data_IF_395203012767
#
_entry.id   IF_395203012767
#
_cell.length_a   1.000
_cell.length_b   1.000
_cell.length_c   1.000
_cell.angle_alpha   90.00
_cell.angle_beta   90.00
_cell.angle_gamma   90.00
#
_symmetry.space_group_name_H-M   'P 1'
#
loop_
_entity.id
_entity.type
_entity.pdbx_description
1 polymer ?
#
# COMPACT_ATOMS: atom_id res chain seq x y z
N UNK A 1 -5.95 -9.82 -3.58
CA UNK A 1 -4.97 -9.50 -4.14
C UNK A 1 -3.98 -8.89 -3.95
N UNK A 2 -2.90 -8.88 -2.85
CA UNK A 2 -2.54 -7.86 -2.10
C UNK A 2 -3.28 -7.68 -0.31
N UNK A 3 -2.39 -7.37 0.51
CA UNK A 3 -2.94 -7.13 2.09
C UNK A 3 -3.97 -6.02 1.66
N UNK A 4 -5.00 -6.74 3.29
CA UNK A 4 -6.05 -5.57 3.44
C UNK A 4 -5.29 -4.50 4.16
N UNK A 5 -4.10 -4.28 4.24
CA UNK A 5 -3.09 -2.98 5.23
C UNK A 5 -2.51 -1.95 3.84
N UNK A 6 -2.11 -2.88 2.31
CA UNK A 6 -1.83 -1.90 1.58
C UNK A 6 -3.20 -0.95 1.15
N UNK A 7 -2.25 0.18 0.08
CA UNK A 7 -3.16 1.41 -0.43
C UNK A 7 -3.87 0.82 -1.52
N UNK A 8 -3.49 -0.29 -2.21
CA UNK A 8 -4.43 -1.07 -3.21
C UNK A 8 -4.62 -2.15 -2.87
N UNK A 9 -5.76 -2.80 -2.83
CA UNK A 9 -6.54 -4.16 -2.72
C UNK A 9 -7.72 -4.23 -3.87
N UNK A 10 -7.32 -5.52 -4.45
CA UNK A 10 -8.37 -6.19 -5.38
C UNK A 10 -9.20 -7.23 -4.71
N UNK A 11 -10.36 -7.49 -4.80
CA UNK A 11 -11.38 -8.24 -4.30
C UNK A 11 -12.12 -8.92 -5.85
N UNK A 12 -12.10 -9.83 -5.77
CA UNK A 12 -12.55 -10.47 -7.35
C UNK A 12 -13.02 -12.35 -6.55
N UNK A 13 -14.70 -11.66 -6.64
CA UNK A 13 -15.62 -13.57 -6.11
C UNK A 13 -17.24 -13.74 -6.49
N UNK A 14 -17.92 -14.86 -6.53
CA UNK A 14 -18.59 -14.64 -6.98
C UNK A 14 -19.72 -13.86 -5.56
N UNK A 15 -20.42 -12.94 -6.42
CA UNK A 15 -21.18 -12.29 -5.37
C UNK A 15 -22.33 -13.11 -5.18
N UNK A 16 -23.51 -13.76 -6.60
CA UNK A 16 -24.29 -14.54 -6.18
C UNK A 16 -24.36 -15.18 -4.90
N UNK A 17 -23.19 -16.46 -5.09
CA UNK A 17 -22.99 -17.16 -3.66
C UNK A 17 -22.80 -16.30 -2.49
N UNK A 18 -22.46 -15.65 -2.37
CA UNK A 18 -21.60 -14.30 -1.43
C UNK A 18 -23.47 -14.20 -0.75
N UNK A 19 -24.41 -13.46 -1.40
CA UNK A 19 -25.80 -13.18 -1.12
C UNK A 19 -26.16 -14.17 -1.16
N UNK A 20 -26.26 -15.37 -1.52
CA UNK A 20 -27.45 -16.75 -0.97
C UNK A 20 -26.76 -16.94 0.25
N UNK A 21 -25.14 -17.06 0.70
CA UNK A 21 -24.41 -17.36 1.75
C UNK A 21 -25.12 -16.07 3.20
N UNK A 22 -24.79 -14.90 2.55
CA UNK A 22 -25.22 -13.92 3.95
C UNK A 22 -27.05 -13.86 3.82
N UNK A 23 -27.26 -13.68 2.78
CA UNK A 23 -28.92 -13.35 2.80
C UNK A 23 -30.00 -13.57 2.33
N UNK A 24 -29.54 -15.68 1.80
CA UNK A 24 -30.40 -16.29 1.64
C UNK A 24 -30.99 -16.08 0.39
N UNK A 25 -31.18 -15.27 -0.52
CA UNK A 25 -31.41 -14.82 -1.75
C UNK A 25 -30.48 -16.09 -3.44
N UNK A 26 -31.88 -16.59 -3.85
CA UNK A 26 -31.96 -17.64 -4.76
C UNK A 26 -30.71 -17.08 -5.59
N UNK A 27 -29.66 -18.10 -6.12
CA UNK A 27 -28.87 -17.92 -7.10
C UNK A 27 -29.59 -16.97 -8.05
N UNK A 28 -30.48 -17.44 -8.86
CA UNK A 28 -31.35 -17.11 -10.12
C UNK A 28 -32.11 -15.80 -10.24
N UNK A 29 -31.49 -15.35 -9.01
CA UNK A 29 -32.58 -13.95 -8.35
C UNK A 29 -31.37 -12.85 -8.18
N UNK A 30 -29.78 -13.75 -8.10
CA UNK A 30 -28.82 -13.01 -8.15
C UNK A 30 -28.88 -12.16 -9.21
N UNK A 31 -28.50 -9.87 -9.05
CA UNK A 31 -28.07 -9.22 -10.23
C UNK A 31 -26.99 -9.29 -10.60
N UNK A 32 -26.31 -9.66 -9.69
CA UNK A 32 -24.46 -9.55 -10.01
C UNK A 32 -23.98 -11.47 -9.73
N UNK A 33 -23.83 -11.71 -11.00
CA UNK A 33 -23.13 -13.32 -10.65
C UNK A 33 -21.61 -12.32 -10.31
N UNK A 34 -20.42 -12.72 -10.71
CA UNK A 34 -18.92 -11.96 -9.86
C UNK A 34 -18.88 -10.26 -9.46
N UNK A 35 -17.84 -10.17 -8.60
CA UNK A 35 -17.61 -8.83 -8.68
C UNK A 35 -16.12 -8.36 -8.70
N UNK A 36 -15.73 -7.55 -9.20
CA UNK A 36 -14.65 -6.98 -8.97
C UNK A 36 -14.46 -5.77 -8.33
N UNK A 37 -14.28 -5.71 -7.07
CA UNK A 37 -13.78 -4.75 -6.02
C UNK A 37 -12.23 -4.09 -6.15
N UNK A 38 -12.05 -2.91 -6.40
CA UNK A 38 -10.71 -1.97 -6.13
C UNK A 38 -11.28 -1.35 -4.68
N UNK A 39 -9.94 -1.42 -4.05
CA UNK A 39 -10.27 -0.63 -3.15
C UNK A 39 -8.97 -0.03 -2.79
N UNK A 40 -9.05 1.30 -2.92
CA UNK A 40 -7.70 2.50 -2.52
C UNK A 40 -7.71 3.59 -1.20
N UNK A 41 -6.50 3.43 -0.40
CA UNK A 41 -6.64 4.31 0.75
C UNK A 41 -5.80 5.26 0.23
N UNK A 42 -5.39 6.84 1.46
CA UNK A 42 -4.53 7.91 1.52
C UNK A 42 -4.41 7.95 0.02
N UNK A 43 -3.29 8.81 -0.45
CA UNK A 43 -2.63 8.85 -2.23
C UNK A 43 -3.47 8.04 -2.92
N UNK A 44 -3.16 6.97 -2.85
CA UNK A 44 -4.10 6.66 -4.16
C UNK A 44 -5.23 6.40 -4.30
N UNK A 45 -6.21 6.91 -2.98
CA UNK A 45 -7.89 6.98 -3.20
C UNK A 45 -7.88 8.60 -3.61
N UNK A 46 -7.00 9.43 -3.78
CA UNK A 46 -6.26 11.20 -3.79
C UNK A 46 -6.48 11.07 -5.26
N UNK A 47 -5.45 10.39 -6.20
CA UNK A 47 -5.03 10.31 -7.45
C UNK A 47 -6.69 9.82 -8.25
N UNK A 48 -7.32 8.96 -7.32
CA UNK A 48 -8.30 7.90 -8.46
C UNK A 48 -9.70 8.58 -8.23
N UNK A 49 -9.65 9.45 -7.06
CA UNK A 49 -10.71 10.84 -7.45
C UNK A 49 -10.74 11.88 -8.28
N UNK A 50 -9.07 12.47 -8.26
CA UNK A 50 -8.43 13.04 -8.91
C UNK A 50 -8.73 13.26 -10.49
N UNK A 51 -8.82 12.40 -11.10
CA UNK A 51 -8.73 11.33 -12.64
C UNK A 51 -10.59 10.90 -12.32
N UNK A 52 -11.22 10.51 -11.92
CA UNK A 52 -12.55 10.28 -11.82
C UNK A 52 -13.33 12.05 -12.09
N UNK A 53 -12.91 13.12 -11.13
CA UNK A 53 -13.23 14.21 -11.56
C UNK A 53 -12.82 14.88 -12.72
N UNK A 54 -11.62 14.84 -13.33
CA UNK A 54 -11.49 15.36 -14.30
C UNK A 54 -12.02 14.32 -15.81
N UNK A 55 -12.01 13.49 -15.61
CA UNK A 55 -12.96 12.75 -17.09
C UNK A 55 -13.96 12.40 -16.87
N UNK A 56 -14.29 12.36 -16.13
CA UNK A 56 -16.06 12.26 -15.52
C UNK A 56 -16.44 10.60 -16.24
N UNK A 57 -15.14 9.52 -16.23
CA UNK A 57 -15.08 8.20 -16.71
C UNK A 57 -14.91 7.28 -15.76
N UNK A 58 -15.85 6.69 -15.02
CA UNK A 58 -15.30 5.72 -13.90
C UNK A 58 -15.16 4.79 -14.61
N UNK A 59 -15.39 3.87 -15.65
CA UNK A 59 -15.25 3.06 -16.31
C UNK A 59 -13.71 2.69 -16.78
N UNK A 60 -13.49 4.17 -17.59
CA UNK A 60 -12.06 4.03 -18.10
C UNK A 60 -10.74 4.29 -16.76
N UNK A 61 -11.40 5.15 -15.59
CA UNK A 61 -10.56 5.19 -14.30
C UNK A 61 -10.38 4.09 -13.52
N UNK A 62 -11.14 3.08 -13.33
CA UNK A 62 -11.48 1.40 -13.13
C UNK A 62 -10.62 0.72 -14.16
N UNK A 63 -10.98 0.63 -15.25
CA UNK A 63 -9.80 -0.53 -15.68
C UNK A 63 -8.69 -0.28 -16.17
N UNK A 64 -8.19 1.01 -15.98
CA UNK A 64 -6.96 1.69 -16.65
C UNK A 64 -6.20 1.76 -15.09
N UNK A 65 -6.69 1.76 -13.68
CA UNK A 65 -6.25 0.83 -12.09
C UNK A 65 -6.20 -0.64 -12.57
N UNK A 66 -7.22 -1.77 -13.10
CA UNK A 66 -6.48 -3.28 -13.28
C UNK A 66 -6.06 -3.76 -13.99
N UNK A 67 -5.58 -2.28 -15.32
CA UNK A 67 -4.38 -2.85 -16.23
C UNK A 67 -2.59 -2.18 -15.57
N UNK A 68 -2.78 -1.49 -14.50
CA UNK A 68 -1.66 -0.82 -13.94
C UNK A 68 -1.22 -2.34 -13.24
N UNK A 69 -2.27 -2.90 -12.22
CA UNK A 69 -1.70 -4.27 -11.53
C UNK A 69 -1.76 -5.22 -11.99
N UNK A 70 -2.99 -5.90 -13.05
CA UNK A 70 -3.31 -7.35 -13.12
C UNK A 70 -2.74 -7.40 -14.70
N UNK A 71 -2.15 -8.43 -14.85
CA UNK A 71 -2.18 -8.86 -16.05
C UNK A 71 -2.69 -10.30 -15.98
N UNK A 72 -3.44 -10.86 -16.82
CA UNK A 72 -3.48 -12.54 -16.86
C UNK A 72 -2.83 -12.71 -18.05
N UNK A 73 -2.26 -13.98 -18.48
CA UNK A 73 -0.94 -14.19 -19.51
C UNK A 73 -1.20 -15.68 -20.10
N UNK A 74 -0.87 -15.98 -21.15
CA UNK A 74 -0.96 -17.46 -20.98
C UNK A 74 0.61 -17.66 -21.14
N UNK A 75 0.89 -19.21 -20.42
CA UNK A 75 2.57 -19.70 -20.18
C UNK A 75 2.74 -19.84 -21.22
N UNK A 76 4.47 -19.45 -21.51
CA UNK A 76 5.03 -19.86 -22.55
C UNK A 76 6.34 -20.22 -21.93
N UNK A 77 7.12 -21.29 -21.96
CA UNK A 77 7.54 -22.05 -21.48
C UNK A 77 9.40 -21.49 -22.04
N UNK A 78 9.46 -21.18 -23.35
CA UNK A 78 10.13 -21.09 -24.39
C UNK A 78 10.74 -19.17 -23.63
N UNK A 79 9.66 -18.40 -22.83
CA UNK A 79 9.75 -17.35 -22.88
C UNK A 79 9.68 -17.01 -21.24
N UNK A 80 10.53 -16.02 -21.14
CA UNK A 80 10.68 -15.15 -19.48
C UNK A 80 9.17 -14.71 -19.49
N UNK A 81 8.98 -14.83 -18.01
CA UNK A 81 7.58 -14.44 -17.49
C UNK A 81 6.82 -13.18 -17.68
N UNK A 82 7.60 -12.11 -17.76
CA UNK A 82 7.55 -10.40 -18.54
C UNK A 82 7.18 -10.75 -19.73
N UNK A 83 7.48 -11.49 -20.27
CA UNK A 83 7.49 -11.78 -21.90
C UNK A 83 6.11 -12.29 -22.54
N UNK A 84 5.37 -13.07 -21.59
CA UNK A 84 4.34 -14.21 -21.83
C UNK A 84 3.28 -12.82 -22.53
N UNK A 85 2.60 -13.47 -23.57
CA UNK A 85 1.31 -13.25 -23.87
C UNK A 85 0.37 -12.95 -23.17
N UNK A 86 -0.88 -11.93 -23.33
CA UNK A 86 -1.67 -11.64 -22.25
C UNK A 86 -2.91 -12.88 -22.80
N UNK A 87 -3.47 -13.05 -22.20
CA UNK A 87 -4.57 -14.15 -22.11
C UNK A 87 -6.14 -13.47 -22.91
N UNK A 88 -6.44 -13.98 -23.97
CA UNK A 88 -7.35 -14.01 -25.22
C UNK A 88 -8.55 -13.53 -24.45
N UNK A 89 -8.92 -13.91 -23.56
CA UNK A 89 -10.25 -14.06 -22.98
C UNK A 89 -10.03 -12.65 -21.74
N UNK A 90 -8.94 -12.77 -21.34
CA UNK A 90 -8.98 -11.06 -20.79
C UNK A 90 -8.65 -10.03 -21.12
N UNK A 91 -7.90 -10.14 -22.39
CA UNK A 91 -7.60 -9.29 -23.13
C UNK A 91 -9.08 -8.88 -23.95
N UNK A 92 -10.23 -9.43 -24.18
CA UNK A 92 -11.33 -9.43 -24.53
C UNK A 92 -12.36 -8.62 -23.14
N UNK A 93 -12.02 -8.69 -22.14
CA UNK A 93 -12.91 -8.22 -20.95
C UNK A 93 -12.28 -7.05 -20.94
N UNK A 94 -10.85 -6.74 -20.50
CA UNK A 94 -10.33 -5.38 -19.91
C UNK A 94 -10.29 -4.80 -21.66
N UNK A 95 -10.98 -5.03 -22.32
CA UNK A 95 -10.92 -4.01 -23.40
C UNK A 95 -9.41 -3.72 -24.42
N UNK A 96 -8.95 -4.62 -25.32
CA UNK A 96 -7.68 -4.65 -25.95
C UNK A 96 -6.89 -2.81 -25.74
N UNK A 97 -7.87 -1.88 -25.93
CA UNK A 97 -7.39 -0.33 -26.36
C UNK A 97 -7.39 0.41 -25.23
N UNK A 98 -7.54 -0.15 -23.93
CA UNK A 98 -8.08 0.63 -22.51
C UNK A 98 -6.78 0.84 -22.33
N UNK A 99 -6.54 2.15 -21.83
CA UNK A 99 -5.11 2.60 -21.51
C UNK A 99 -4.90 2.29 -20.01
N UNK A 100 -3.78 2.51 -19.25
CA UNK A 100 -3.15 2.59 -18.20
C UNK A 100 -2.72 3.56 -17.42
N UNK A 101 -3.46 3.34 -15.97
CA UNK A 101 -3.76 4.70 -15.26
C UNK A 101 -2.17 4.72 -14.53
N UNK A 102 -1.78 5.60 -14.58
CA UNK A 102 -0.24 5.68 -13.52
C UNK A 102 -0.13 6.53 -11.98
N UNK A 103 -1.16 5.57 -11.21
CA UNK A 103 -1.49 5.62 -9.82
C UNK A 103 0.08 5.55 -8.44
N UNK A 104 1.41 5.42 -9.23
CA UNK A 104 2.08 5.40 -8.63
C UNK A 104 2.80 6.54 -8.07
N UNK A 105 2.89 7.33 -6.91
CA UNK A 105 3.18 7.96 -5.97
C UNK A 105 4.77 7.81 -5.97
N UNK A 106 5.47 8.67 -6.00
CA UNK A 106 7.20 8.37 -5.67
C UNK A 106 6.65 8.45 -4.23
N UNK A 107 7.47 7.71 -3.61
CA UNK A 107 7.77 6.95 -1.95
C UNK A 107 7.96 8.57 -1.23
N UNK A 108 7.01 9.14 -0.67
CA UNK A 108 7.16 10.46 0.25
C UNK A 108 8.70 10.20 1.17
N UNK A 109 9.25 11.09 0.91
CA UNK A 109 10.45 11.04 2.13
C UNK A 109 10.45 10.44 3.04
N UNK A 110 10.79 9.74 3.88
CA UNK A 110 10.92 9.52 4.95
C UNK A 110 11.14 10.51 5.85
N UNK A 111 10.24 10.75 6.55
CA UNK A 111 10.48 12.12 7.44
C UNK A 111 10.80 11.53 8.83
N UNK A 112 11.53 12.65 9.51
CA UNK A 112 11.54 12.41 11.18
C UNK A 112 10.32 12.27 12.29
N UNK A 113 9.51 13.04 12.11
CA UNK A 113 7.52 12.89 12.47
C UNK A 113 7.64 11.18 12.56
N UNK A 114 7.79 10.56 11.22
CA UNK A 114 7.25 9.38 11.30
C UNK A 114 7.99 8.53 12.28
N UNK A 115 9.38 8.70 12.13
CA UNK A 115 10.61 8.13 12.82
C UNK A 115 10.18 8.17 14.90
N UNK A 116 9.55 9.72 14.77
CA UNK A 116 9.25 9.72 16.22
C UNK A 116 8.02 8.77 16.24
N UNK A 117 6.98 8.83 15.40
CA UNK A 117 5.48 8.01 15.35
C UNK A 117 5.48 6.75 15.74
N UNK A 118 6.76 6.11 14.53
CA UNK A 118 7.16 4.64 14.77
C UNK A 118 7.46 4.06 15.89
N UNK A 119 8.75 5.00 16.62
CA UNK A 119 9.39 4.61 18.16
C UNK A 119 7.95 4.76 19.12
N UNK A 120 7.30 5.93 19.15
CA UNK A 120 6.39 6.26 20.35
C UNK A 120 6.02 4.98 19.98
N UNK A 121 5.25 3.97 19.21
CA UNK A 121 4.00 3.16 19.07
C UNK A 121 4.64 1.80 19.23
N UNK A 122 5.90 1.58 18.45
CA UNK A 122 6.48 0.47 18.22
C UNK A 122 7.24 0.15 19.37
N UNK A 123 8.20 0.61 20.10
CA UNK A 123 9.24 0.77 20.73
C UNK A 123 9.32 1.23 22.34
N UNK A 124 8.77 2.54 22.45
CA UNK A 124 8.67 3.21 23.68
C UNK A 124 8.11 2.21 24.74
N UNK A 125 7.27 1.36 24.37
CA UNK A 125 6.68 0.58 25.78
C UNK A 125 7.77 -0.46 26.22
N UNK A 126 8.63 -0.84 25.41
CA UNK A 126 9.16 -1.53 26.19
C UNK A 126 10.63 -0.88 26.55
N UNK A 127 11.22 0.45 26.33
CA UNK A 127 12.46 0.74 26.33
C UNK A 127 12.00 1.18 27.75
N UNK A 128 10.42 1.62 27.92
CA UNK A 128 9.65 2.28 29.37
C UNK A 128 9.98 1.18 30.56
N UNK A 129 9.83 -0.23 30.08
CA UNK A 129 9.61 -1.40 30.55
C UNK A 129 11.38 -1.74 30.80
N UNK A 130 12.52 -1.49 30.34
CA UNK A 130 13.69 -1.74 30.75
C UNK A 130 14.31 -0.87 31.34
N UNK A 131 14.16 0.61 31.31
CA UNK A 131 14.06 1.71 32.05
C UNK A 131 13.51 1.45 33.58
N UNK A 132 12.24 0.89 33.51
CA UNK A 132 12.08 0.65 34.97
C UNK A 132 12.72 -0.42 35.81
N UNK A 133 12.81 -1.07 34.85
CA UNK A 133 14.04 -2.41 35.41
C UNK A 133 15.20 -2.53 36.27
N UNK A 134 16.42 -1.08 34.90
CA UNK A 134 17.23 -0.46 35.13
C UNK A 134 17.50 0.19 36.99
N UNK A 135 16.56 0.97 36.99
CA UNK A 135 16.13 1.88 38.21
C UNK A 135 15.67 0.76 39.56
N UNK A 136 15.11 -0.24 39.19
CA UNK A 136 14.95 -1.30 40.54
C UNK A 136 16.45 -2.20 40.25
N UNK A 137 16.82 -2.64 39.60
CA UNK A 137 18.02 -3.36 39.85
C UNK A 137 19.37 -2.53 39.99
N UNK A 138 19.25 -1.22 39.64
CA UNK A 138 20.54 0.02 39.84
C UNK A 138 21.46 -0.73 38.59
N UNK A 139 21.31 -0.74 37.74
CA UNK A 139 21.62 -1.31 35.92
C UNK A 139 21.22 -0.26 35.04
N UNK A 140 22.32 -0.30 34.33
CA UNK A 140 22.76 0.85 33.11
C UNK A 140 22.42 0.05 31.75
N UNK A 141 21.51 -1.31 31.69
CA UNK A 141 21.36 -1.65 30.35
C UNK A 141 20.74 -1.10 29.70
N UNK A 142 20.26 -0.36 29.59
CA UNK A 142 19.05 0.94 28.59
C UNK A 142 20.40 1.75 27.82
N UNK A 143 20.77 2.34 28.44
CA UNK A 143 21.71 3.14 28.39
C UNK A 143 23.22 2.82 27.81
N UNK A 144 23.72 1.53 28.05
CA UNK A 144 24.74 0.97 27.33
C UNK A 144 24.04 0.46 25.77
N UNK A 145 23.03 -0.09 26.07
CA UNK A 145 22.39 -0.27 24.70
C UNK A 145 22.70 1.03 23.21
N UNK A 146 21.99 1.82 23.66
CA UNK A 146 21.71 2.93 23.10
C UNK A 146 23.43 3.47 22.62
N UNK A 147 24.45 3.61 23.95
CA UNK A 147 25.75 3.84 23.38
C UNK A 147 25.90 3.19 22.24
N UNK A 148 26.00 1.82 22.46
CA UNK A 148 26.25 0.93 21.64
C UNK A 148 26.02 0.98 19.99
N UNK A 149 24.85 1.34 19.99
CA UNK A 149 24.17 1.64 18.62
C UNK A 149 24.12 2.37 17.49
N UNK A 150 24.74 2.27 16.46
CA UNK A 150 26.09 2.78 15.35
C UNK A 150 23.85 3.61 14.45
N UNK A 151 24.62 4.85 14.51
CA UNK A 151 23.66 5.61 13.40
C UNK A 151 23.91 5.16 11.62
N UNK A 152 22.74 4.34 10.88
CA UNK A 152 22.93 4.15 9.53
C UNK A 152 22.87 5.39 8.65
N UNK A 153 23.14 5.17 7.24
CA UNK A 153 23.05 6.63 6.70
C UNK A 153 21.48 6.80 6.37
N UNK A 154 20.67 6.17 6.71
CA UNK A 154 19.97 7.15 7.17
C UNK A 154 19.17 7.70 7.44
N UNK A 155 19.70 7.51 9.05
CA UNK A 155 19.84 7.94 10.29
C UNK A 155 20.10 9.44 9.83
N UNK A 156 21.34 8.96 9.73
CA UNK A 156 22.62 10.94 9.57
C UNK A 156 21.46 11.58 8.53
N UNK A 157 21.05 11.00 7.87
CA UNK A 157 20.53 11.91 6.16
C UNK A 157 19.38 12.51 6.72
N UNK A 158 18.32 11.56 8.06
CA UNK A 158 17.25 12.59 8.72
C UNK A 158 17.57 13.32 9.69
N UNK A 159 18.85 13.40 10.27
CA UNK A 159 19.21 14.48 10.59
C UNK A 159 19.89 15.87 9.99
N UNK A 160 20.74 15.46 9.23
CA UNK A 160 20.99 16.33 8.39
C UNK A 160 19.66 17.82 7.90
N UNK A 161 18.98 16.39 7.19
CA UNK A 161 17.21 17.17 7.09
C UNK A 161 16.60 17.98 8.09
N UNK A 162 16.92 17.87 9.44
CA UNK A 162 16.23 18.64 10.29
C UNK A 162 17.24 19.61 11.02
N UNK A 163 18.80 19.54 11.18
CA UNK A 163 19.41 20.90 10.95
C UNK A 163 18.82 22.00 9.91
N UNK A 164 19.05 21.07 8.69
CA UNK A 164 19.24 22.31 7.54
C UNK A 164 17.44 22.94 7.49
N UNK A 165 16.35 22.54 7.82
CA UNK A 165 15.13 22.55 8.10
C UNK A 165 15.29 23.89 9.53
N UNK A 166 16.30 24.14 10.26
CA UNK A 166 16.06 24.68 11.08
C UNK A 166 16.98 26.21 10.99
N UNK A 167 17.75 25.92 10.45
CA UNK A 167 18.60 27.29 10.04
C UNK A 167 18.11 28.08 8.58
N UNK A 168 17.26 27.56 7.88
CA UNK A 168 16.10 28.22 7.39
C UNK A 168 15.21 29.02 7.68
N UNK A 169 15.16 28.89 9.21
CA UNK A 169 13.66 29.46 9.80
C UNK A 169 14.67 30.54 10.88
N UNK A 170 16.04 30.27 11.10
CA UNK A 170 16.12 31.76 11.78
C UNK A 170 16.94 33.41 10.84
N UNK A 171 16.80 32.82 9.31
CA UNK A 171 17.35 33.73 8.59
C UNK A 171 16.28 34.71 8.11
#
# INVERSE_FOLDING_TARGET
>A
MGSLKSEVYFCIYEKDYEQYAKNNIPLEKAEVKNRFEIRLKNERASHAVIDLLTRQDVEKTAFEIINRYIRFVDRDENKRRSAWSMNQQWAFFIGKDRGTLRLTTEPEPYTFERTLNWLRHQVAPTLKMIGTIDQLNQTAILSELIHEAKLTEKHEKLIEQQYLTREDVIL
#
